data_IF_616530176744
#
_entry.id   IF_616530176744
#
_cell.length_a   1.000
_cell.length_b   1.000
_cell.length_c   1.000
_cell.angle_alpha   90.00
_cell.angle_beta   90.00
_cell.angle_gamma   90.00
#
_symmetry.space_group_name_H-M   'P 1'
#
loop_
_entity.id
_entity.type
_entity.pdbx_description
1 polymer ?
#
# COMPACT_ATOMS: atom_id res chain seq x y z
N UNK A 1 23.90 10.10 -21.68
CA UNK A 1 22.42 9.45 -21.70
C UNK A 1 23.40 8.01 -20.44
N UNK A 2 22.85 7.74 -19.62
CA UNK A 2 22.79 6.71 -18.61
C UNK A 2 22.05 5.39 -18.72
N UNK A 3 22.86 4.52 -18.32
CA UNK A 3 22.67 2.97 -18.64
C UNK A 3 23.10 2.50 -17.07
N UNK A 4 22.43 0.91 -17.38
CA UNK A 4 22.31 0.47 -16.00
C UNK A 4 23.01 -0.62 -16.42
N UNK A 5 23.70 -1.66 -15.58
CA UNK A 5 24.84 -2.93 -15.61
C UNK A 5 24.68 -3.70 -14.17
N UNK A 6 24.82 -5.13 -14.58
CA UNK A 6 24.58 -6.42 -13.81
C UNK A 6 26.43 -6.55 -13.51
N UNK A 7 27.06 -6.37 -12.08
CA UNK A 7 28.28 -6.88 -12.01
C UNK A 7 28.40 -8.30 -11.36
N UNK A 8 28.74 -9.21 -11.79
CA UNK A 8 29.69 -9.93 -10.88
C UNK A 8 30.97 -10.10 -10.25
N UNK A 9 31.07 -11.00 -8.73
CA UNK A 9 31.82 -9.97 -8.10
C UNK A 9 32.03 -11.39 -7.15
N UNK A 10 33.58 -11.84 -7.05
CA UNK A 10 34.01 -13.03 -6.42
C UNK A 10 34.85 -13.01 -5.37
N UNK A 11 35.02 -13.37 -3.89
CA UNK A 11 35.70 -13.18 -2.98
C UNK A 11 37.11 -13.29 -3.27
N UNK A 12 37.89 -12.48 -3.23
CA UNK A 12 39.57 -12.85 -3.22
C UNK A 12 40.14 -12.78 -1.74
N UNK A 13 40.41 -13.69 -0.73
CA UNK A 13 40.25 -12.84 0.40
C UNK A 13 39.56 -12.16 1.27
N UNK A 14 39.29 -11.04 1.77
CA UNK A 14 38.50 -10.39 2.03
C UNK A 14 37.98 -9.11 1.41
N UNK A 15 37.85 -9.02 -0.08
CA UNK A 15 38.10 -8.01 -0.95
C UNK A 15 37.56 -8.75 -2.15
N UNK A 16 36.47 -8.22 -2.63
CA UNK A 16 35.25 -8.75 -3.63
C UNK A 16 36.26 -7.89 -5.05
N UNK A 17 36.20 -8.79 -6.29
CA UNK A 17 36.76 -8.60 -7.18
C UNK A 17 35.59 -8.43 -8.49
N UNK A 18 35.63 -7.76 -9.17
CA UNK A 18 34.41 -7.60 -10.49
C UNK A 18 35.18 -9.13 -11.30
N UNK A 19 34.47 -10.14 -11.32
CA UNK A 19 35.25 -11.64 -12.46
C UNK A 19 34.39 -11.25 -13.91
N UNK A 20 32.85 -10.49 -13.92
CA UNK A 20 32.09 -10.32 -14.93
C UNK A 20 30.95 -9.26 -14.97
N UNK A 21 30.93 -8.46 -16.03
CA UNK A 21 29.47 -7.75 -16.44
C UNK A 21 28.48 -7.61 -17.11
N UNK A 22 27.84 -7.09 -17.54
CA UNK A 22 26.86 -6.84 -18.74
C UNK A 22 26.25 -5.32 -18.53
N UNK A 23 26.27 -4.56 -19.70
CA UNK A 23 25.94 -3.28 -19.26
C UNK A 23 24.65 -3.29 -20.45
N UNK A 24 24.01 -2.16 -21.10
CA UNK A 24 23.19 -1.68 -21.75
C UNK A 24 21.98 -1.78 -21.10
N UNK A 25 21.49 -2.13 -19.82
CA UNK A 25 20.67 -2.50 -19.45
C UNK A 25 19.41 -0.91 -19.29
N UNK A 26 18.23 -0.65 -19.87
CA UNK A 26 17.36 0.38 -19.63
C UNK A 26 17.95 1.96 -20.02
N UNK A 27 18.57 1.99 -21.80
CA UNK A 27 19.39 3.32 -21.52
C UNK A 27 18.39 4.40 -21.79
N UNK A 28 18.70 5.47 -20.56
CA UNK A 28 17.75 6.33 -20.38
C UNK A 28 16.56 6.25 -19.59
N UNK A 29 16.50 5.05 -19.19
CA UNK A 29 15.67 4.33 -17.71
C UNK A 29 16.06 4.33 -16.74
N UNK A 30 15.44 4.49 -15.94
CA UNK A 30 15.64 4.17 -14.46
C UNK A 30 15.28 2.30 -13.43
N UNK A 31 15.91 1.79 -13.21
CA UNK A 31 15.77 0.87 -12.32
C UNK A 31 14.76 1.06 -11.28
N UNK A 32 13.91 -0.36 -11.83
CA UNK A 32 12.61 -0.44 -10.71
C UNK A 32 12.60 -1.46 -9.70
N UNK A 33 13.18 -2.74 -10.54
CA UNK A 33 13.03 -4.11 -9.50
C UNK A 33 14.40 -4.94 -10.52
N UNK A 34 14.91 -5.80 -9.71
CA UNK A 34 16.13 -6.48 -9.18
C UNK A 34 16.03 -7.86 -8.88
N UNK A 35 15.68 -9.12 -9.54
CA UNK A 35 15.65 -10.60 -8.51
C UNK A 35 16.87 -11.55 -9.80
N UNK A 36 17.81 -12.11 -8.46
CA UNK A 36 18.53 -13.06 -9.18
C UNK A 36 17.76 -14.35 -8.42
N UNK A 37 18.00 -15.14 -9.14
CA UNK A 37 17.42 -16.69 -8.80
C UNK A 37 18.16 -17.75 -9.70
N UNK A 38 18.83 -18.24 -8.76
CA UNK A 38 19.81 -19.09 -9.11
C UNK A 38 20.91 -18.37 -10.60
N UNK A 39 20.79 -19.20 -11.84
CA UNK A 39 21.97 -18.22 -12.77
C UNK A 39 21.11 -17.54 -13.71
N UNK A 40 19.81 -16.75 -13.01
CA UNK A 40 18.74 -16.18 -13.59
C UNK A 40 19.07 -14.84 -13.28
N UNK A 41 19.02 -13.52 -13.38
CA UNK A 41 18.69 -12.18 -13.81
C UNK A 41 17.33 -11.62 -14.18
N UNK A 42 16.22 -10.78 -13.80
CA UNK A 42 15.67 -10.38 -13.83
C UNK A 42 15.57 -8.93 -13.51
N UNK A 43 15.69 -8.30 -14.37
CA UNK A 43 15.77 -6.34 -14.27
C UNK A 43 14.29 -5.73 -15.30
N UNK A 44 13.67 -5.04 -14.32
CA UNK A 44 12.65 -4.54 -14.75
C UNK A 44 13.49 -2.55 -14.81
N UNK A 45 13.07 -2.21 -15.50
CA UNK A 45 13.27 -0.79 -15.99
C UNK A 45 12.22 0.34 -16.79
N UNK A 46 12.23 1.40 -16.04
CA UNK A 46 10.93 2.40 -16.73
C UNK A 46 11.23 4.03 -17.40
N UNK A 47 11.15 4.43 -18.43
CA UNK A 47 10.82 5.35 -18.50
C UNK A 47 9.61 5.97 -18.83
N UNK A 48 8.69 5.40 -20.13
CA UNK A 48 7.65 5.17 -20.61
C UNK A 48 6.68 3.74 -20.62
N UNK A 49 7.64 3.07 -20.97
CA UNK A 49 7.75 1.37 -21.14
C UNK A 49 8.30 0.95 -20.55
N UNK A 50 8.28 -0.35 -19.95
CA UNK A 50 9.13 -1.45 -19.21
C UNK A 50 9.66 -2.11 -19.59
N UNK A 51 10.63 -2.16 -19.76
CA UNK A 51 11.77 -3.52 -20.76
C UNK A 51 11.55 -4.58 -19.23
N UNK A 52 11.15 -5.62 -19.40
CA UNK A 52 11.22 -6.69 -18.55
C UNK A 52 12.73 -7.34 -19.28
N UNK A 53 13.91 -7.19 -18.44
CA UNK A 53 14.59 -8.10 -19.13
C UNK A 53 15.39 -9.23 -18.41
N UNK A 54 15.95 -10.62 -19.15
CA UNK A 54 16.31 -11.42 -18.59
C UNK A 54 17.62 -12.03 -18.60
N UNK A 55 18.14 -12.09 -17.89
CA UNK A 55 20.08 -12.34 -17.67
C UNK A 55 20.56 -13.39 -17.36
N UNK A 56 21.40 -13.87 -18.65
CA UNK A 56 22.15 -15.54 -18.22
C UNK A 56 23.37 -15.08 -16.83
N UNK A 57 23.40 -15.87 -16.37
CA UNK A 57 24.54 -15.77 -15.07
C UNK A 57 25.04 -16.71 -15.00
N UNK A 58 25.23 -18.12 -15.93
CA UNK A 58 25.37 -19.37 -15.55
C UNK A 58 27.31 -19.54 -15.95
N UNK A 59 27.68 -18.17 -16.10
CA UNK A 59 29.11 -17.81 -16.69
C UNK A 59 29.27 -17.33 -15.97
N UNK A 60 29.51 -16.77 -14.84
CA UNK A 60 30.06 -15.56 -13.62
C UNK A 60 31.26 -14.62 -14.56
N UNK A 61 32.05 -15.08 -15.54
CA UNK A 61 32.76 -14.46 -16.14
C UNK A 61 31.87 -13.69 -17.30
N UNK A 62 31.55 -14.54 -18.30
CA UNK A 62 30.52 -13.80 -19.52
C UNK A 62 29.09 -13.84 -19.36
N UNK A 63 28.37 -12.78 -18.56
CA UNK A 63 26.77 -12.69 -18.34
C UNK A 63 26.67 -12.07 -19.53
N UNK A 64 25.43 -12.20 -19.58
CA UNK A 64 24.73 -11.80 -20.76
C UNK A 64 23.06 -11.77 -20.75
N UNK A 65 22.75 -10.58 -21.90
CA UNK A 65 21.38 -10.08 -21.85
C UNK A 65 20.61 -11.53 -22.44
N UNK A 66 19.73 -12.25 -22.17
CA UNK A 66 19.09 -12.80 -23.12
C UNK A 66 17.83 -12.77 -24.14
N UNK A 67 16.95 -11.93 -23.08
CA UNK A 67 15.44 -11.38 -23.76
C UNK A 67 15.26 -9.96 -22.93
N UNK A 68 14.43 -9.25 -23.40
CA UNK A 68 13.87 -7.96 -23.17
C UNK A 68 12.27 -8.39 -23.71
N UNK A 69 11.13 -7.92 -22.85
CA UNK A 69 9.93 -7.88 -22.93
C UNK A 69 9.55 -6.36 -22.59
N UNK A 70 8.93 -5.57 -23.50
CA UNK A 70 8.45 -4.48 -23.33
C UNK A 70 6.96 -4.18 -23.15
N UNK A 71 6.61 -4.12 -22.08
CA UNK A 71 5.06 -3.71 -21.85
C UNK A 71 4.90 -2.33 -20.98
N UNK A 72 3.54 -1.74 -21.13
CA UNK A 72 3.21 -0.63 -20.35
C UNK A 72 3.24 -1.60 -19.12
N UNK A 73 3.28 -0.07 -18.19
CA UNK A 73 3.63 -0.20 -16.64
C UNK A 73 5.26 -0.68 -16.18
N UNK A 74 5.10 -1.26 -14.76
CA UNK A 74 6.36 -1.03 -14.36
C UNK A 74 6.32 -2.19 -13.28
N UNK A 75 6.84 -3.65 -12.73
CA UNK A 75 6.93 -3.97 -12.08
C UNK A 75 8.21 -3.12 -10.82
N UNK A 76 7.47 -3.09 -9.58
CA UNK A 76 8.51 -2.34 -8.66
C UNK A 76 8.97 -3.70 -7.98
N UNK A 77 8.48 -4.92 -7.77
CA UNK A 77 8.63 -6.19 -7.08
C UNK A 77 8.35 -7.61 -7.99
N UNK A 78 9.56 -8.91 -7.73
CA UNK A 78 9.36 -9.64 -8.92
C UNK A 78 9.82 -10.53 -8.17
N UNK A 79 8.72 -11.62 -8.12
CA UNK A 79 8.45 -12.87 -7.23
C UNK A 79 8.45 -14.47 -8.17
N UNK A 80 9.72 -15.01 -8.18
CA UNK A 80 9.14 -15.98 -9.05
C UNK A 80 8.65 -17.22 -8.25
N UNK A 81 7.73 -17.49 -8.66
CA UNK A 81 6.85 -18.72 -8.49
C UNK A 81 6.73 -20.06 -8.60
N UNK A 82 8.01 -20.42 -9.52
CA UNK A 82 8.44 -21.91 -10.04
C UNK A 82 9.25 -21.15 -10.73
N UNK A 83 10.30 -22.63 -11.69
CA UNK A 83 11.22 -22.26 -12.43
C UNK A 83 11.14 -21.81 -13.98
N UNK A 84 9.60 -21.38 -14.30
CA UNK A 84 9.44 -21.05 -15.44
C UNK A 84 8.91 -19.73 -15.00
N UNK A 85 7.70 -19.37 -14.23
CA UNK A 85 6.89 -18.38 -13.79
C UNK A 85 7.54 -17.12 -12.91
N UNK A 86 7.41 -15.81 -13.36
CA UNK A 86 7.60 -15.14 -12.63
C UNK A 86 6.56 -13.76 -12.40
N UNK A 87 6.14 -13.63 -11.04
CA UNK A 87 4.88 -12.26 -10.50
C UNK A 87 5.72 -11.58 -10.53
N UNK A 88 4.89 -10.57 -11.29
CA UNK A 88 5.87 -8.96 -10.93
C UNK A 88 4.33 -8.34 -10.33
N UNK A 89 5.04 -7.35 -9.24
CA UNK A 89 4.10 -6.29 -8.63
C UNK A 89 4.43 -5.29 -8.66
N UNK A 90 3.59 -4.37 -9.21
CA UNK A 90 3.83 -2.79 -9.25
C UNK A 90 2.75 -1.84 -10.21
N UNK A 91 3.08 -1.03 -11.47
CA UNK A 91 2.12 -0.25 -11.78
C UNK A 91 1.64 -0.20 -13.29
N UNK A 92 0.17 0.19 -13.32
CA UNK A 92 0.10 0.15 -14.52
C UNK A 92 0.10 1.43 -15.50
N UNK A 93 0.58 1.79 -16.72
CA UNK A 93 0.68 2.59 -17.28
C UNK A 93 0.49 2.96 -18.48
N UNK A 94 -0.32 4.35 -18.88
CA UNK A 94 -0.71 4.26 -20.53
C UNK A 94 0.53 4.25 -21.10
N UNK A 95 0.58 4.25 -22.41
CA UNK A 95 1.36 4.53 -23.87
C UNK A 95 2.36 5.53 -23.34
N UNK A 96 1.97 6.84 -23.01
CA UNK A 96 2.75 7.82 -22.34
C UNK A 96 3.78 7.90 -21.42
N UNK A 97 3.63 7.04 -20.32
CA UNK A 97 4.55 6.55 -18.98
C UNK A 97 3.58 6.96 -18.14
N UNK A 98 2.35 7.52 -18.05
CA UNK A 98 1.72 8.34 -17.01
C UNK A 98 1.09 6.76 -16.43
N UNK A 99 1.31 6.69 -15.14
CA UNK A 99 0.73 5.65 -14.24
C UNK A 99 -0.63 5.84 -13.77
N UNK A 100 -1.13 4.68 -14.38
CA UNK A 100 -3.30 4.42 -14.15
C UNK A 100 -3.58 3.86 -13.05
N UNK A 101 -2.41 3.04 -12.44
CA UNK A 101 -3.33 2.29 -10.81
C UNK A 101 -2.44 1.13 -10.78
N UNK A 102 -2.66 0.18 -10.03
CA UNK A 102 -2.05 -0.85 -9.65
C UNK A 102 -1.99 -2.22 -10.88
N UNK A 103 -0.95 -2.59 -10.78
CA UNK A 103 -0.69 -4.19 -11.80
C UNK A 103 -0.18 -5.49 -11.20
N UNK A 104 -0.83 -6.60 -11.93
CA UNK A 104 0.04 -7.23 -11.25
C UNK A 104 0.38 -8.37 -12.56
N UNK A 105 1.73 -8.66 -13.40
CA UNK A 105 1.84 -9.59 -14.41
C UNK A 105 1.97 -10.76 -14.10
N UNK A 106 2.04 -11.87 -14.44
CA UNK A 106 2.60 -12.88 -14.35
C UNK A 106 3.66 -13.43 -15.83
N UNK A 107 4.83 -13.70 -15.80
CA UNK A 107 6.13 -13.54 -16.85
C UNK A 107 6.28 -14.86 -16.86
N UNK A 108 5.91 -15.86 -18.26
CA UNK A 108 6.58 -16.98 -18.96
C UNK A 108 7.65 -16.57 -19.30
N UNK A 109 8.74 -17.35 -18.00
CA UNK A 109 10.57 -17.23 -18.80
C UNK A 109 11.04 -18.72 -18.86
N UNK A 110 9.77 -19.88 -19.66
CA UNK A 110 10.26 -20.57 -19.90
C UNK A 110 11.56 -20.74 -20.92
N UNK A 111 11.17 -19.78 -21.88
CA UNK A 111 12.29 -19.52 -22.66
C UNK A 111 12.64 -17.81 -22.31
N UNK A 112 13.84 -17.91 -22.00
CA UNK A 112 14.77 -16.79 -21.19
C UNK A 112 15.05 -15.46 -22.54
N UNK A 113 15.01 -16.26 -23.53
CA UNK A 113 14.81 -15.47 -25.10
C UNK A 113 13.80 -14.87 -25.54
N UNK A 114 12.64 -15.22 -24.86
CA UNK A 114 11.22 -14.80 -25.67
C UNK A 114 10.53 -14.86 -24.67
N UNK A 115 10.28 -14.17 -23.65
CA UNK A 115 10.01 -13.68 -22.02
C UNK A 115 8.50 -13.43 -22.67
N UNK A 116 7.33 -13.69 -21.98
CA UNK A 116 6.11 -13.32 -21.89
C UNK A 116 5.54 -13.01 -20.95
N UNK A 117 4.15 -11.81 -21.18
CA UNK A 117 3.17 -11.64 -20.12
C UNK A 117 2.31 -12.37 -20.50
N UNK A 118 1.55 -13.43 -20.05
CA UNK A 118 0.76 -14.21 -20.00
C UNK A 118 -0.73 -13.60 -19.13
N UNK A 119 -0.37 -13.64 -18.03
CA UNK A 119 -1.63 -12.87 -17.01
C UNK A 119 -1.69 -11.45 -16.55
N UNK A 120 -2.25 -10.71 -16.47
CA UNK A 120 -2.49 -9.28 -15.70
C UNK A 120 -3.37 -9.22 -15.06
N UNK A 121 -3.75 -8.85 -14.35
CA UNK A 121 -4.81 -8.07 -12.98
C UNK A 121 -4.40 -6.73 -12.82
N UNK A 122 -5.19 -6.11 -12.94
CA UNK A 122 -4.36 -4.35 -12.94
C UNK A 122 -6.16 -3.95 -11.57
N UNK A 123 -6.10 -2.75 -10.98
CA UNK A 123 -6.85 -2.15 -10.48
C UNK A 123 -6.41 -0.54 -10.54
N UNK A 124 -7.35 0.00 -11.40
CA UNK A 124 -7.37 1.41 -12.08
C UNK A 124 -7.35 2.13 -10.63
N UNK A 125 -6.72 3.92 -11.14
CA UNK A 125 -5.86 4.40 -9.86
C UNK A 125 -5.94 4.08 -8.36
N UNK A 126 -5.38 2.82 -8.29
CA UNK A 126 -4.95 2.01 -7.32
C UNK A 126 -3.32 2.14 -7.28
N UNK A 127 -2.56 2.54 -5.58
CA UNK A 127 -1.55 2.10 -5.66
C UNK A 127 -1.19 0.32 -4.59
N UNK A 128 -0.11 0.38 -4.83
CA UNK A 128 0.39 -0.68 -3.43
C UNK A 128 1.75 -0.10 -3.28
N UNK A 129 2.17 -0.71 -2.24
CA UNK A 129 3.40 -0.47 -1.03
C UNK A 129 4.68 -1.53 -1.12
N UNK A 130 4.30 -2.61 -2.45
CA UNK A 130 5.25 -3.97 -2.54
C UNK A 130 6.68 -3.51 -3.13
N UNK A 131 6.36 -2.39 -3.76
CA UNK A 131 7.75 -1.99 -4.09
C UNK A 131 8.56 -1.22 -2.92
N UNK A 132 8.29 -0.66 -1.99
CA UNK A 132 8.40 -0.14 -1.04
C UNK A 132 9.09 -1.24 0.48
N UNK A 133 8.21 -1.66 0.69
CA UNK A 133 8.28 -2.79 1.77
C UNK A 133 7.41 -4.30 1.20
N UNK A 134 8.55 -5.00 0.14
CA UNK A 134 8.53 -6.31 -0.06
C UNK A 134 7.81 -7.20 0.88
N UNK A 135 7.79 -7.13 2.12
CA UNK A 135 7.00 -7.69 3.34
C UNK A 135 5.73 -7.60 3.58
N UNK A 136 5.10 -6.73 2.76
CA UNK A 136 4.06 -6.87 2.77
C UNK A 136 3.17 -7.54 1.47
N UNK A 137 3.93 -7.80 0.78
CA UNK A 137 3.47 -9.31 -0.13
C UNK A 137 3.81 -10.71 0.37
N UNK A 138 2.78 -11.51 -0.05
CA UNK A 138 2.87 -13.09 0.30
C UNK A 138 2.30 -13.68 -0.35
N UNK A 139 3.04 -15.02 -0.95
CA UNK A 139 3.03 -15.87 -1.85
C UNK A 139 2.75 -16.96 -0.60
N UNK A 140 1.31 -17.94 -1.32
CA UNK A 140 1.36 -18.79 -0.13
C UNK A 140 0.73 -20.14 -1.23
N UNK A 141 2.41 -20.41 -1.32
CA UNK A 141 2.54 -21.56 -2.58
C UNK A 141 1.63 -22.72 -2.93
N UNK A 142 0.54 -23.74 -1.27
CA UNK A 142 0.16 -24.19 -1.05
C UNK A 142 -1.04 -24.38 -1.84
N UNK A 143 -1.63 -23.08 -1.93
CA UNK A 143 -3.22 -23.15 -2.72
C UNK A 143 -2.82 -22.20 -3.95
N UNK A 144 -1.31 -21.95 -4.28
CA UNK A 144 -1.05 -20.56 -5.66
C UNK A 144 -1.91 -19.48 -5.11
N UNK A 145 -1.58 -18.97 -3.86
CA UNK A 145 -2.37 -17.53 -3.62
C UNK A 145 -1.40 -16.50 -3.38
N UNK A 146 -1.58 -15.36 -4.24
CA UNK A 146 -0.50 -14.11 -4.03
C UNK A 146 -1.44 -12.99 -2.92
N UNK A 147 -0.80 -12.22 -1.95
CA UNK A 147 -1.98 -11.45 -1.22
C UNK A 147 -1.14 -10.25 -1.06
N UNK A 148 -2.22 -9.03 -1.76
CA UNK A 148 -1.42 -7.98 -2.17
C UNK A 148 -2.11 -6.56 -1.86
N UNK A 149 -1.57 -5.88 -0.72
CA UNK A 149 -2.38 -4.77 -0.66
C UNK A 149 -2.44 -3.71 -1.76
N UNK A 150 -3.58 -2.91 -1.92
CA UNK A 150 -3.78 -2.07 -2.82
C UNK A 150 -4.84 -1.30 -2.68
N UNK A 151 -4.62 0.09 -2.50
CA UNK A 151 -5.39 1.33 -2.15
C UNK A 151 -5.62 1.76 -3.43
N UNK A 152 -7.09 2.39 -3.22
CA UNK A 152 -7.58 3.37 -4.61
C UNK A 152 -8.30 4.35 -3.49
N UNK A 153 -8.06 5.53 -4.12
CA UNK A 153 -7.96 6.96 -3.56
C UNK A 153 -9.81 7.27 -3.33
N UNK A 154 -9.97 7.14 -1.64
CA UNK A 154 -11.39 7.60 -1.80
C UNK A 154 -12.29 6.47 -1.65
N UNK A 155 -12.19 5.33 -2.46
CA UNK A 155 -12.77 4.21 -2.94
C UNK A 155 -12.23 2.74 -1.76
N UNK A 156 -11.52 2.42 -1.63
CA UNK A 156 -11.04 1.30 -0.55
C UNK A 156 -9.72 1.16 -0.57
N UNK A 157 -9.25 0.21 0.54
CA UNK A 157 -7.95 -0.15 0.78
C UNK A 157 -7.82 -1.26 1.36
N UNK A 158 -6.83 -2.32 1.00
CA UNK A 158 -7.04 -3.49 2.05
C UNK A 158 -6.00 -4.42 1.57
N UNK A 159 -6.04 -5.65 0.65
CA UNK A 159 -5.25 -6.73 0.35
C UNK A 159 -6.70 -7.66 -1.00
N UNK A 160 -5.77 -7.44 -2.19
CA UNK A 160 -6.66 -8.49 -3.20
C UNK A 160 -5.84 -9.94 -2.88
N UNK A 161 -6.48 -10.84 -3.28
CA UNK A 161 -5.89 -12.04 -2.97
C UNK A 161 -6.42 -12.71 -4.18
N UNK A 162 -5.29 -12.97 -5.22
CA UNK A 162 -4.95 -13.30 -6.64
C UNK A 162 -4.66 -14.93 -6.31
N UNK A 163 -5.43 -15.59 -6.97
CA UNK A 163 -4.58 -17.25 -7.51
C UNK A 163 -4.28 -17.19 -8.87
N UNK A 164 -3.30 -17.71 -8.60
CA UNK A 164 -2.06 -17.83 -10.01
C UNK A 164 -2.00 -19.44 -10.15
N UNK A 165 -2.81 -20.13 -11.13
CA UNK A 165 -2.91 -20.75 -11.34
C UNK A 165 -2.92 -21.16 -13.18
N UNK A 166 -2.27 -22.56 -13.49
CA UNK A 166 -1.88 -22.41 -14.86
C UNK A 166 -2.24 -21.44 -16.04
N UNK A 167 -0.72 -20.48 -15.82
CA UNK A 167 -0.74 -19.09 -16.15
C UNK A 167 -1.86 -18.40 -16.00
N UNK A 168 -3.05 -17.81 -15.86
CA UNK A 168 -3.90 -17.35 -15.25
C UNK A 168 -3.79 -16.68 -13.90
N UNK A 169 -4.04 -15.51 -13.61
CA UNK A 169 -4.15 -14.45 -12.54
C UNK A 169 -5.94 -14.09 -12.07
N UNK A 170 -6.67 -15.00 -11.30
CA UNK A 170 -7.49 -14.69 -10.98
C UNK A 170 -7.76 -14.46 -9.67
N UNK A 171 -8.81 -12.61 -9.46
CA UNK A 171 -8.93 -12.24 -8.35
C UNK A 171 -10.11 -13.13 -7.16
N UNK A 172 -9.72 -13.97 -6.48
CA UNK A 172 -10.83 -14.85 -5.75
C UNK A 172 -11.56 -14.42 -4.30
N UNK A 173 -10.73 -13.02 -3.90
CA UNK A 173 -11.51 -11.89 -3.23
C UNK A 173 -10.92 -10.58 -2.48
N UNK A 174 -11.09 -10.41 -1.61
CA UNK A 174 -10.96 -9.20 -0.88
C UNK A 174 -10.50 -8.52 0.70
N UNK A 175 -9.59 -8.69 0.72
CA UNK A 175 -10.14 -8.40 2.47
C UNK A 175 -9.50 -7.00 3.13
N UNK A 176 -9.94 -6.16 3.72
CA UNK A 176 -10.12 -4.78 4.32
C UNK A 176 -10.01 -5.28 5.78
N UNK A 177 -9.48 -3.85 6.49
CA UNK A 177 -9.36 -3.68 7.41
C UNK A 177 -10.77 -2.82 8.17
N UNK A 178 -11.62 -2.61 7.33
CA UNK A 178 -13.04 -2.09 7.91
C UNK A 178 -14.25 -2.98 8.35
N UNK A 179 -14.56 -2.20 9.90
CA UNK A 179 -15.35 -3.01 10.71
C UNK A 179 -16.54 -2.50 10.83
N UNK A 180 -17.33 -3.35 10.02
CA UNK A 180 -18.86 -2.98 9.35
C UNK A 180 -19.56 -3.17 10.75
N UNK A 181 -20.26 -2.18 11.01
CA UNK A 181 -21.12 -1.55 12.18
C UNK A 181 -20.35 -1.22 13.32
N UNK A 182 -19.11 -0.26 13.37
CA UNK A 182 -18.23 0.92 13.60
C UNK A 182 -19.42 1.98 12.99
N UNK A 183 -20.15 2.67 13.43
CA UNK A 183 -20.76 3.64 12.76
C UNK A 183 -19.60 4.87 12.36
N UNK A 184 -18.77 5.38 11.89
CA UNK A 184 -18.57 6.85 12.20
C UNK A 184 -19.57 7.78 12.69
N UNK A 185 -18.93 8.39 13.49
CA UNK A 185 -19.68 9.61 14.48
C UNK A 185 -19.63 9.16 15.61
N UNK A 186 -19.45 7.86 15.96
CA UNK A 186 -19.39 7.58 17.25
C UNK A 186 -18.78 8.12 18.56
N UNK A 187 -19.26 9.03 19.50
CA UNK A 187 -18.27 9.84 20.49
C UNK A 187 -18.63 9.54 21.84
N UNK A 188 -18.22 9.29 22.81
CA UNK A 188 -18.28 9.41 24.22
C UNK A 188 -18.38 11.22 24.73
N UNK A 189 -17.30 12.40 23.76
CA UNK A 189 -17.49 13.55 23.67
C UNK A 189 -18.69 14.24 23.87
N UNK A 190 -19.10 15.26 23.38
CA UNK A 190 -20.48 16.07 23.44
C UNK A 190 -19.81 16.70 21.94
N UNK A 191 -20.45 16.25 21.11
CA UNK A 191 -20.47 16.93 19.77
C UNK A 191 -20.78 18.62 19.73
N UNK A 192 -20.43 19.29 19.50
CA UNK A 192 -20.77 20.79 19.05
C UNK A 192 -21.25 21.33 18.23
N UNK A 193 -22.77 21.47 17.77
CA UNK A 193 -23.51 22.12 16.60
C UNK A 193 -23.43 23.01 16.60
N UNK A 194 -23.91 23.58 15.39
CA UNK A 194 -24.81 25.50 15.39
C UNK A 194 -25.81 25.30 16.19
N UNK A 195 -26.77 24.34 17.07
CA UNK A 195 -27.54 24.32 18.20
C UNK A 195 -26.73 24.99 19.00
N UNK A 196 -25.47 24.93 19.65
CA UNK A 196 -24.80 24.97 20.74
C UNK A 196 -24.11 26.52 20.50
N UNK A 197 -24.19 26.89 19.38
CA UNK A 197 -23.47 28.74 18.80
C UNK A 197 -24.34 29.75 19.37
N UNK A 198 -24.12 31.05 19.67
CA UNK A 198 -25.06 32.05 20.27
C UNK A 198 -25.74 32.39 19.08
N UNK A 199 -25.01 32.29 17.66
CA UNK A 199 -25.45 32.89 16.47
C UNK A 199 -25.31 31.26 15.49
N UNK A 200 -26.95 31.21 14.95
CA UNK A 200 -25.97 30.08 13.17
C UNK A 200 -25.85 31.23 12.09
N UNK A 201 -26.02 32.45 12.27
CA UNK A 201 -25.10 33.08 11.15
C UNK A 201 -24.58 33.66 11.08
N UNK A 202 -23.47 32.97 9.69
CA UNK A 202 -22.18 32.90 9.69
C UNK A 202 -21.46 34.62 9.16
N UNK A 203 -22.46 35.52 9.13
CA UNK A 203 -22.45 36.93 9.33
C UNK A 203 -21.80 37.64 10.44
N UNK A 204 -22.66 36.63 11.63
CA UNK A 204 -22.05 37.27 12.75
C UNK A 204 -21.38 36.44 13.91
N UNK A 205 -19.83 35.62 12.94
CA UNK A 205 -19.34 35.09 13.55
C UNK A 205 -17.99 36.00 14.11
N UNK A 206 -17.36 35.77 14.85
CA UNK A 206 -16.55 36.58 15.15
C UNK A 206 -14.64 35.64 15.63
N UNK A 207 -15.27 34.36 15.34
CA UNK A 207 -14.30 33.30 16.03
C UNK A 207 -13.93 32.31 14.69
N UNK A 208 -13.02 31.41 14.70
CA UNK A 208 -12.34 29.91 13.49
C UNK A 208 -13.54 29.17 14.05
N UNK A 209 -13.30 29.15 15.64
CA UNK A 209 -14.13 27.58 16.23
C UNK A 209 -15.67 27.64 15.67
N UNK A 210 -15.98 28.99 15.55
CA UNK A 210 -17.95 29.28 15.02
C UNK A 210 -17.79 28.98 13.35
N UNK A 211 -17.23 28.89 13.16
CA UNK A 211 -16.58 28.60 11.17
C UNK A 211 -16.89 27.03 11.31
N UNK A 212 -15.65 26.30 12.02
CA UNK A 212 -15.05 24.88 12.06
C UNK A 212 -16.70 24.01 12.90
N UNK A 213 -17.59 24.89 13.67
CA UNK A 213 -18.79 23.92 14.12
C UNK A 213 -20.26 24.05 13.32
N UNK A 214 -20.20 24.62 12.00
CA UNK A 214 -20.40 24.83 11.37
C UNK A 214 -21.03 24.30 9.97
N UNK A 215 -18.88 24.35 9.78
CA UNK A 215 -18.49 23.47 8.42
C UNK A 215 -19.25 22.11 8.08
N UNK A 216 -19.38 21.68 6.94
CA UNK A 216 -20.10 20.50 6.87
C UNK A 216 -18.78 19.15 5.75
N UNK A 217 -17.92 20.25 5.97
CA UNK A 217 -16.62 19.33 5.37
C UNK A 217 -15.81 18.39 5.97
N UNK A 218 -16.99 17.36 6.59
CA UNK A 218 -15.95 15.84 7.54
C UNK A 218 -15.47 16.31 8.65
N UNK A 219 -15.81 17.53 9.28
CA UNK A 219 -14.96 17.79 10.53
C UNK A 219 -16.00 17.57 11.70
N UNK A 220 -15.63 17.60 12.98
CA UNK A 220 -16.80 17.09 14.25
C UNK A 220 -15.55 17.95 15.33
N UNK A 221 -16.41 18.83 16.03
CA UNK A 221 -15.42 19.39 16.87
C UNK A 221 -16.10 18.93 18.04
N UNK A 222 -15.22 18.39 19.19
CA UNK A 222 -15.82 17.89 19.91
C UNK A 222 -15.50 18.83 21.60
N UNK A 223 -16.75 18.63 22.41
CA UNK A 223 -16.07 18.72 23.70
C UNK A 223 -15.91 17.55 24.69
N UNK A 224 -14.55 17.43 25.02
CA UNK A 224 -14.44 15.83 25.83
C UNK A 224 -13.41 16.18 26.84
N UNK A 225 -14.07 15.02 28.03
CA UNK A 225 -13.64 15.39 29.15
C UNK A 225 -12.22 14.79 29.76
N UNK A 226 -11.22 15.51 30.86
CA UNK A 226 -10.09 14.60 30.70
C UNK A 226 -10.01 13.00 30.78
N UNK A 227 -9.39 12.21 29.70
CA UNK A 227 -9.57 11.12 29.42
C UNK A 227 -10.73 10.64 28.21
N UNK A 228 -11.16 11.06 28.26
CA UNK A 228 -12.02 10.75 27.02
C UNK A 228 -11.59 10.92 25.52
N UNK A 229 -11.92 9.73 24.86
CA UNK A 229 -11.64 9.44 23.25
C UNK A 229 -12.04 10.31 22.23
N UNK A 230 -11.96 10.38 21.06
CA UNK A 230 -12.86 11.08 20.14
C UNK A 230 -13.94 10.46 19.90
N UNK A 231 -13.64 10.55 17.94
CA UNK A 231 -15.09 10.28 17.77
C UNK A 231 -14.47 8.71 16.44
N UNK A 232 -15.23 7.88 16.50
CA UNK A 232 -15.22 7.10 15.48
C UNK A 232 -14.95 6.90 14.19
N UNK A 233 -13.76 6.72 14.01
CA UNK A 233 -13.67 7.27 12.23
C UNK A 233 -13.28 8.16 11.70
N UNK A 234 -12.63 9.20 13.03
CA UNK A 234 -12.09 10.35 12.88
C UNK A 234 -10.75 10.08 13.50
N UNK A 235 -9.81 10.93 12.57
CA UNK A 235 -8.73 11.65 13.46
C UNK A 235 -8.93 13.00 14.44
N UNK A 236 -8.77 12.57 15.62
CA UNK A 236 -9.41 13.75 16.51
C UNK A 236 -8.46 13.83 17.59
N UNK A 237 -7.51 15.44 17.21
CA UNK A 237 -6.39 16.02 18.30
C UNK A 237 -6.95 16.92 19.39
N UNK A 238 -6.74 17.21 19.68
CA UNK A 238 -6.96 18.00 21.19
C UNK A 238 -6.20 19.80 21.05
N UNK A 239 -7.13 20.49 20.98
CA UNK A 239 -6.21 21.92 20.22
C UNK A 239 -6.40 22.64 21.21
N UNK A 240 -5.31 23.34 21.94
CA UNK A 240 -5.10 23.95 22.96
C UNK A 240 -5.43 25.37 23.06
N UNK A 241 -5.51 25.46 21.77
CA UNK A 241 -5.22 27.30 21.65
C UNK A 241 -6.82 27.89 20.80
N UNK A 242 -7.44 26.82 20.87
CA UNK A 242 -9.52 26.79 20.49
C UNK A 242 -9.81 27.22 21.57
N UNK A 243 -9.05 26.77 23.36
CA UNK A 243 -9.92 26.81 24.32
C UNK A 243 -10.30 28.09 25.19
N UNK A 244 -10.02 29.27 25.04
CA UNK A 244 -9.59 30.75 25.24
C UNK A 244 -11.03 30.72 24.77
N UNK A 245 -11.30 30.82 23.39
CA UNK A 245 -12.17 30.80 22.33
C UNK A 245 -13.62 30.26 22.62
N UNK A 246 -13.69 29.33 22.93
CA UNK A 246 -14.89 28.23 23.36
C UNK A 246 -14.93 28.84 24.95
N UNK A 247 -14.37 28.59 25.50
CA UNK A 247 -14.84 29.52 26.82
C UNK A 247 -15.71 31.00 27.09
N UNK A 248 -14.74 31.49 26.09
CA UNK A 248 -15.70 32.77 25.51
C UNK A 248 -17.59 32.84 24.86
N UNK A 249 -17.42 31.52 24.38
CA UNK A 249 -18.80 31.32 23.64
C UNK A 249 -19.52 30.70 25.15
N UNK A 250 -18.79 30.24 25.50
CA UNK A 250 -19.85 29.05 26.51
C UNK A 250 -19.97 27.64 26.17
N UNK A 251 -18.86 27.08 25.45
CA UNK A 251 -19.36 26.14 24.98
C UNK A 251 -18.51 24.94 26.03
N UNK A 252 -18.00 24.93 26.26
CA UNK A 252 -17.21 24.08 27.78
C UNK A 252 -18.12 23.89 28.83
N UNK A 253 -18.01 22.69 29.62
CA UNK A 253 -18.23 22.74 30.83
C UNK A 253 -17.25 22.01 31.65
N UNK A 254 -17.11 22.41 32.98
CA UNK A 254 -16.07 21.52 33.68
C UNK A 254 -14.61 22.02 33.26
N UNK A 255 -14.12 20.76 33.17
CA UNK A 255 -12.64 20.77 32.70
C UNK A 255 -12.65 20.23 31.15
N UNK A 256 -13.63 20.10 30.66
CA UNK A 256 -13.91 19.87 29.25
C UNK A 256 -12.73 20.55 27.97
N UNK A 257 -11.68 20.02 27.30
CA UNK A 257 -11.28 20.49 25.94
C UNK A 257 -11.59 20.52 25.21
N UNK A 258 -11.43 21.42 23.86
CA UNK A 258 -11.46 21.01 22.67
C UNK A 258 -10.64 19.88 22.03
N UNK A 259 -11.50 19.10 21.06
CA UNK A 259 -10.58 17.96 20.08
C UNK A 259 -11.87 18.85 18.89
N UNK A 260 -10.65 18.55 18.04
CA UNK A 260 -11.23 18.51 16.68
C UNK A 260 -10.97 17.17 15.71
N UNK A 261 -11.58 16.77 15.07
CA UNK A 261 -11.85 15.44 14.18
C UNK A 261 -12.08 15.35 13.18
N UNK A 262 -11.33 15.03 12.41
CA UNK A 262 -11.31 15.02 10.93
C UNK A 262 -11.80 13.64 10.21
N UNK A 263 -12.76 13.77 9.22
CA UNK A 263 -12.71 12.25 8.64
C UNK A 263 -11.68 11.76 8.15
N UNK A 264 -11.31 10.60 8.51
CA UNK A 264 -10.20 10.38 8.41
C UNK A 264 -10.03 10.32 6.58
N UNK A 265 -9.31 10.70 5.93
CA UNK A 265 -8.16 10.61 4.62
C UNK A 265 -7.82 9.58 4.84
N UNK A 266 -7.04 8.95 5.89
CA UNK A 266 -5.93 7.88 6.21
C UNK A 266 -6.61 6.75 6.24
N UNK A 267 -6.08 5.54 4.97
CA UNK A 267 -6.68 4.02 4.41
C UNK A 267 -5.89 3.74 5.78
N UNK A 268 -7.15 2.58 5.69
CA UNK A 268 -6.51 1.44 6.38
C UNK A 268 -5.92 0.61 5.88
N UNK A 269 -4.68 0.28 5.44
CA UNK A 269 -3.46 -0.02 4.77
C UNK A 269 -2.86 -1.21 5.63
N UNK A 270 -2.56 -2.75 4.63
CA UNK A 270 -2.55 -3.81 5.00
C UNK A 270 -1.55 -3.78 5.03
N UNK A 271 -0.16 -3.91 5.51
CA UNK A 271 1.27 -4.09 5.59
C UNK A 271 1.87 -5.20 6.12
N UNK A 272 1.30 -6.35 6.77
CA UNK A 272 1.64 -7.67 6.44
C UNK A 272 0.43 -8.82 6.32
N UNK A 273 1.08 -10.05 5.76
CA UNK A 273 0.13 -11.00 5.59
C UNK A 273 0.76 -12.18 5.55
N UNK A 274 0.23 -13.29 6.87
CA UNK A 274 0.33 -14.96 6.49
C UNK A 274 -0.29 -15.48 7.02
N UNK A 275 -0.21 -16.81 5.93
CA UNK A 275 -0.95 -18.01 6.11
C UNK A 275 -0.61 -18.52 7.63
N UNK A 276 -1.86 -18.84 9.19
CA UNK A 276 -0.78 -20.00 9.56
C UNK A 276 -2.65 -20.96 9.35
N UNK A 277 -1.96 -22.03 9.20
CA UNK A 277 -3.22 -23.27 8.90
C UNK A 277 -4.04 -22.97 7.91
N UNK A 278 -5.44 -22.99 8.30
CA UNK A 278 -6.16 -22.21 7.05
C UNK A 278 -6.57 -21.14 7.29
N UNK A 279 -6.40 -19.95 7.92
CA UNK A 279 -6.29 -18.45 8.16
C UNK A 279 -5.03 -17.82 7.45
N UNK A 280 -5.47 -16.40 6.90
CA UNK A 280 -5.00 -15.55 6.65
C UNK A 280 -5.06 -14.74 7.83
N UNK A 281 -4.06 -14.23 7.74
CA UNK A 281 -3.68 -13.33 9.25
C UNK A 281 -3.25 -12.12 8.56
N UNK A 282 -3.56 -11.27 8.64
CA UNK A 282 -3.49 -9.53 7.74
C UNK A 282 -3.04 -8.59 9.21
N UNK A 283 -1.86 -7.97 9.02
CA UNK A 283 -1.52 -6.67 9.93
C UNK A 283 -1.80 -5.43 9.38
N UNK A 284 -2.47 -4.45 9.66
CA UNK A 284 -3.06 -3.35 9.00
C UNK A 284 -2.86 -2.18 10.25
N UNK A 285 -2.54 -1.06 9.84
CA UNK A 285 -2.84 0.41 10.31
C UNK A 285 -2.99 1.53 9.74
N UNK A 286 -3.75 2.40 10.70
CA UNK A 286 -4.65 3.55 9.74
C UNK A 286 -3.11 4.16 9.83
N UNK A 287 -3.02 4.83 8.34
CA UNK A 287 -1.93 6.06 7.63
C UNK A 287 -1.69 5.35 6.38
N UNK A 288 -0.21 6.36 6.15
CA UNK A 288 0.35 6.21 4.60
C UNK A 288 1.64 5.69 4.30
N UNK A 289 1.97 4.89 3.81
CA UNK A 289 3.35 4.25 3.72
C UNK A 289 3.75 2.84 4.54
N UNK A 290 5.05 3.43 5.34
CA UNK A 290 5.60 2.54 6.16
C UNK A 290 5.18 2.58 7.52
N UNK A 291 4.64 1.18 8.47
CA UNK A 291 4.43 0.95 9.26
C UNK A 291 5.76 1.07 10.54
N UNK A 292 5.81 2.07 11.22
CA UNK A 292 6.73 1.99 12.17
C UNK A 292 6.84 1.20 13.19
N UNK A 293 6.02 0.27 13.54
CA UNK A 293 5.44 -0.57 14.73
C UNK A 293 4.77 0.24 15.77
N UNK A 294 4.73 1.83 16.44
CA UNK A 294 4.30 2.61 17.00
C UNK A 294 2.83 3.11 16.83
N UNK A 295 2.59 3.30 14.85
CA UNK A 295 1.12 3.41 15.16
C UNK A 295 0.31 2.19 15.51
N UNK A 296 -1.43 2.37 16.20
CA UNK A 296 -1.81 2.36 16.72
C UNK A 296 -2.52 1.32 15.13
N UNK A 297 -2.54 -0.67 15.47
CA UNK A 297 -2.50 -1.47 14.71
C UNK A 297 -3.75 -2.61 14.48
N UNK A 298 -4.06 -3.07 13.65
CA UNK A 298 -5.58 -3.89 13.83
C UNK A 298 -4.79 -5.61 13.04
N UNK A 299 -5.22 -5.97 13.27
CA UNK A 299 -5.03 -7.68 13.44
C UNK A 299 -6.31 -7.87 12.91
N UNK A 300 -6.66 -8.66 11.56
CA UNK A 300 -7.62 -9.36 10.94
C UNK A 300 -6.89 -10.95 10.91
N UNK A 301 -7.73 -11.41 11.50
CA UNK A 301 -7.97 -13.25 11.02
C UNK A 301 -9.45 -13.42 9.88
N UNK A 302 -8.81 -13.93 8.65
CA UNK A 302 -10.28 -14.78 7.61
C UNK A 302 -9.68 -15.86 7.35
N UNK A 303 -10.52 -16.54 7.14
CA UNK A 303 -10.63 -18.07 6.63
C UNK A 303 -10.02 -17.87 5.10
N UNK A 304 -8.97 -18.85 5.07
CA UNK A 304 -8.31 -18.50 4.00
C UNK A 304 -8.96 -18.84 2.72
N UNK A 305 -10.11 -19.73 2.36
CA UNK A 305 -10.65 -20.26 1.50
C UNK A 305 -12.36 -19.30 1.00
N UNK A 306 -13.03 -18.79 1.91
CA UNK A 306 -14.21 -17.95 1.82
C UNK A 306 -14.16 -16.53 1.98
N UNK A 307 -12.49 -16.45 2.35
CA UNK A 307 -11.98 -15.11 3.34
C UNK A 307 -12.65 -13.82 3.73
N UNK A 308 -13.66 -14.83 4.48
CA UNK A 308 -14.75 -14.16 5.62
C UNK A 308 -13.76 -13.85 7.16
N UNK A 309 -14.38 -12.91 7.62
CA UNK A 309 -13.50 -12.35 8.87
C UNK A 309 -14.08 -13.16 9.92
N UNK A 310 -12.76 -13.52 10.52
CA UNK A 310 -13.35 -14.67 11.42
C UNK A 310 -12.73 -14.02 13.14
N UNK A 311 -11.95 -12.87 13.17
CA UNK A 311 -11.71 -12.50 13.73
C UNK A 311 -11.12 -11.04 13.74
N UNK A 312 -10.96 -9.68 14.62
CA UNK A 312 -10.48 -8.53 14.41
C UNK A 312 -9.76 -7.99 15.86
N UNK A 313 -8.59 -7.65 16.32
CA UNK A 313 -8.17 -7.11 17.67
C UNK A 313 -7.38 -5.73 17.33
N UNK A 314 -7.22 -4.82 17.99
CA UNK A 314 -7.01 -3.72 18.28
C UNK A 314 -5.41 -4.00 19.07
N UNK A 315 -4.78 -3.53 18.72
CA UNK A 315 -2.96 -3.78 18.95
C UNK A 315 -2.60 -2.37 19.35
#
# INVERSE_FOLDING_TARGET
>A
DSESQVRVLSTDGDVLVEVGSVGDIGRGEHVQSVRFVGDVGYVVTFRQIDPFYTIDLSDPTNPRILGELKIPGFSSYLHPISDTLVLGVGSDADPEGRVTGAKVSLFDVSDLTAPREVAVWTAPDGWNDVGWDHRAFLWWAPEEMAVIPVTVWNEWSGAVVLRVTDGTITEVGRVDHEIAGTEPGRTDCRELTPADLPSASMEDFTSELEYMIVDDYGTAVLACQPGEAGMTGFECYEEPFLRDEAERLGLLRDDEAISICWLSDSPNVIVRSIVIDDELWTLGFRGWGYFDGQAPARLHVNDLQTLARLAALEL
#
